data_IF_694070114090
#
_entry.id   IF_694070114090
#
_cell.length_a   1.000
_cell.length_b   1.000
_cell.length_c   1.000
_cell.angle_alpha   90.00
_cell.angle_beta   90.00
_cell.angle_gamma   90.00
#
_symmetry.space_group_name_H-M   'P 1'
#
loop_
_entity.id
_entity.type
_entity.pdbx_description
1 polymer ?
#
# COMPACT_ATOMS: atom_id res chain seq x y z
N UNK A 1 22.18 16.49 5.38
CA UNK A 1 21.92 15.39 4.59
C UNK A 1 20.27 15.06 5.05
N UNK A 2 19.37 16.01 4.28
CA UNK A 2 17.81 15.74 4.38
C UNK A 2 17.69 14.38 3.60
N UNK A 3 16.75 13.34 4.51
CA UNK A 3 16.68 12.01 3.44
C UNK A 3 15.77 12.75 2.31
N UNK A 4 16.16 11.81 0.88
CA UNK A 4 15.30 11.83 0.12
C UNK A 4 14.37 11.02 0.29
N UNK A 5 13.02 11.89 -0.33
CA UNK A 5 12.13 11.50 -0.48
C UNK A 5 12.00 10.42 -1.01
N UNK A 6 11.08 9.25 -0.23
CA UNK A 6 11.35 7.95 -0.30
C UNK A 6 10.08 7.55 -1.12
N UNK A 7 10.24 6.89 -2.25
CA UNK A 7 9.65 6.65 -3.68
C UNK A 7 8.59 5.45 -3.57
N UNK A 8 7.63 5.93 -2.33
CA UNK A 8 6.38 5.38 -2.22
C UNK A 8 5.36 3.91 -3.73
N UNK A 9 5.75 5.06 -4.08
CA UNK A 9 4.85 4.66 -5.99
C UNK A 9 5.84 4.03 -6.44
N UNK A 10 6.15 4.40 -6.82
CA UNK A 10 8.01 3.59 -7.57
C UNK A 10 7.62 1.70 -7.19
N UNK A 11 8.04 1.73 -5.59
CA UNK A 11 7.90 0.72 -4.96
C UNK A 11 6.53 -0.07 -5.01
N UNK A 12 5.50 0.56 -5.21
CA UNK A 12 3.83 -0.27 -5.14
C UNK A 12 4.17 -0.39 -6.53
N UNK A 13 4.33 0.55 -7.68
CA UNK A 13 3.89 -0.40 -8.65
C UNK A 13 5.29 -1.15 -9.39
N UNK A 14 6.37 -0.97 -8.97
CA UNK A 14 7.22 -2.02 -9.08
C UNK A 14 6.55 -3.58 -8.91
N UNK A 15 6.46 -3.90 -7.72
CA UNK A 15 5.85 -4.77 -7.02
C UNK A 15 4.74 -5.50 -7.56
N UNK A 16 3.74 -4.51 -7.86
CA UNK A 16 2.85 -4.75 -8.88
C UNK A 16 3.00 -5.41 -9.99
N UNK A 17 3.79 -4.64 -10.76
CA UNK A 17 4.58 -4.99 -11.94
C UNK A 17 4.79 -6.26 -12.60
N UNK A 18 5.82 -6.27 -11.18
CA UNK A 18 6.68 -7.97 -11.22
C UNK A 18 5.92 -8.94 -11.00
N UNK A 19 4.39 -8.90 -10.66
CA UNK A 19 3.20 -10.15 -10.36
C UNK A 19 2.09 -10.03 -11.22
N UNK A 20 2.22 -9.00 -11.86
CA UNK A 20 0.68 -8.60 -12.58
C UNK A 20 0.66 -8.09 -13.98
N UNK A 21 1.92 -8.00 -14.07
CA UNK A 21 2.58 -7.37 -15.94
C UNK A 21 2.19 -5.57 -15.50
N UNK A 22 2.98 -5.29 -16.20
CA UNK A 22 2.95 -3.65 -16.34
C UNK A 22 1.47 -3.02 -16.58
N UNK A 23 0.60 -3.60 -17.86
CA UNK A 23 -0.66 -3.14 -17.87
C UNK A 23 -1.67 -3.25 -16.79
N UNK A 24 -1.88 -4.63 -16.38
CA UNK A 24 -2.24 -4.67 -15.22
C UNK A 24 -2.06 -4.19 -13.62
N UNK A 25 -0.72 -3.95 -13.62
CA UNK A 25 -0.44 -3.12 -12.90
C UNK A 25 -0.83 -1.72 -12.44
N UNK A 26 -1.00 -1.54 -13.51
CA UNK A 26 -1.31 0.17 -13.78
C UNK A 26 -3.03 0.49 -13.85
N UNK A 27 -3.26 -0.23 -13.88
CA UNK A 27 -5.01 -0.44 -13.33
C UNK A 27 -5.17 -0.61 -12.22
N UNK A 28 -5.09 -1.63 -11.71
CA UNK A 28 -4.23 -2.03 -10.64
C UNK A 28 -4.31 -0.73 -9.72
N UNK A 29 -2.88 -0.29 -10.01
CA UNK A 29 -2.32 1.28 -9.03
C UNK A 29 -3.66 2.14 -9.12
N UNK A 30 -3.99 2.61 -10.03
CA UNK A 30 -5.33 3.77 -10.33
C UNK A 30 -6.30 2.98 -9.59
N UNK A 31 -7.00 1.89 -9.78
CA UNK A 31 -8.47 1.36 -9.10
C UNK A 31 -8.26 1.83 -7.47
N UNK A 32 -6.84 1.26 -7.26
CA UNK A 32 -6.61 0.98 -5.41
C UNK A 32 -6.71 2.52 -4.94
N UNK A 33 -6.04 3.36 -5.49
CA UNK A 33 -5.12 4.68 -4.81
C UNK A 33 -7.37 5.47 -5.16
N UNK A 34 -7.69 5.14 -6.08
CA UNK A 34 -9.07 5.46 -6.12
C UNK A 34 -10.21 4.76 -4.73
N UNK A 35 -10.15 3.54 -4.38
CA UNK A 35 -10.73 2.54 -3.24
C UNK A 35 -9.79 3.24 -2.02
N UNK A 36 -8.51 3.98 -2.06
CA UNK A 36 -8.46 4.34 -0.76
C UNK A 36 -8.36 5.86 -0.66
N UNK A 37 -9.05 6.34 -1.59
CA UNK A 37 -9.22 7.88 -1.13
C UNK A 37 -8.10 8.52 -1.79
N UNK A 38 -7.08 8.31 -2.38
CA UNK A 38 -6.08 8.78 -2.74
C UNK A 38 -5.78 9.10 -4.05
N UNK A 39 -4.96 10.26 -3.94
CA UNK A 39 -4.56 10.91 -5.72
C UNK A 39 -3.05 10.40 -5.53
N UNK A 40 -1.85 9.80 -4.74
CA UNK A 40 -1.00 9.75 -4.53
C UNK A 40 -0.46 8.33 -3.27
N UNK A 41 1.18 8.22 -3.49
CA UNK A 41 1.36 7.73 -2.23
C UNK A 41 2.84 8.58 -1.47
N UNK A 42 2.20 9.63 -0.40
CA UNK A 42 3.48 10.79 -0.42
C UNK A 42 3.74 9.83 1.17
N UNK A 43 3.55 9.15 1.75
CA UNK A 43 4.10 8.48 3.00
C UNK A 43 3.94 6.73 3.28
N UNK A 44 4.32 6.35 4.53
CA UNK A 44 4.42 5.08 4.64
C UNK A 44 2.73 4.55 5.32
N UNK A 45 1.84 5.48 5.69
CA UNK A 45 0.60 5.63 5.99
C UNK A 45 -0.30 5.38 4.95
N UNK A 46 0.14 6.27 3.64
CA UNK A 46 -0.47 6.36 2.59
C UNK A 46 -0.72 4.57 1.67
N UNK A 47 0.63 4.28 1.99
CA UNK A 47 1.32 3.01 0.99
C UNK A 47 0.29 1.70 1.88
N UNK A 48 0.22 1.89 3.49
CA UNK A 48 -0.67 1.13 4.30
C UNK A 48 -2.17 1.47 4.17
N UNK A 49 -2.31 2.17 3.92
CA UNK A 49 -3.55 2.08 3.33
C UNK A 49 -4.10 1.88 1.81
N UNK A 50 -3.46 2.29 1.02
CA UNK A 50 -3.47 1.36 -0.52
C UNK A 50 -3.28 -0.26 -0.24
N UNK A 51 -2.13 -0.39 0.09
CA UNK A 51 -2.22 -2.43 0.63
C UNK A 51 -3.41 -2.54 1.05
N UNK A 52 -4.01 -2.24 1.88
CA UNK A 52 -5.93 -2.56 2.71
C UNK A 52 -6.36 -2.84 1.94
N UNK A 53 -6.40 -2.06 0.54
CA UNK A 53 -7.54 -1.90 -0.22
C UNK A 53 -6.68 -3.06 -1.16
N UNK A 54 -5.89 -3.13 -1.63
CA UNK A 54 -4.84 -4.09 -2.38
C UNK A 54 -5.47 -5.48 -1.73
N UNK A 55 -5.24 -5.56 -0.79
CA UNK A 55 -5.77 -7.05 0.19
C UNK A 55 -7.10 -7.45 0.19
N UNK A 56 -8.21 -6.61 0.08
CA UNK A 56 -9.39 -6.81 -0.39
C UNK A 56 -9.96 -8.12 -1.43
N UNK A 57 -8.92 -7.30 -3.25
CA UNK A 57 -9.14 -8.15 -4.65
C UNK A 57 -8.62 -9.24 -4.51
N UNK A 58 -7.83 -10.28 -2.88
CA UNK A 58 -7.59 -11.19 -3.16
C UNK A 58 -6.49 -11.42 -4.25
N UNK A 59 -5.92 -13.23 -4.45
CA UNK A 59 -5.39 -13.32 -5.76
C UNK A 59 -4.04 -12.92 -5.60
N UNK A 60 -3.12 -12.52 -6.61
CA UNK A 60 -2.06 -12.00 -6.67
C UNK A 60 -1.64 -10.57 -6.41
N UNK A 61 -3.44 -10.04 -6.61
CA UNK A 61 -3.01 -8.34 -6.20
C UNK A 61 -3.14 -8.62 -4.88
N UNK A 62 -3.91 -9.09 -4.00
CA UNK A 62 -4.18 -9.46 -2.55
C UNK A 62 -2.66 -9.85 -1.64
N UNK A 63 -1.77 -10.41 -2.27
CA UNK A 63 -0.56 -10.94 -1.71
C UNK A 63 -0.06 -10.03 -2.08
N UNK A 64 0.37 -9.31 -3.18
CA UNK A 64 1.26 -7.61 -2.78
C UNK A 64 0.82 -6.97 -2.11
N UNK A 65 -0.52 -6.70 -2.35
CA UNK A 65 -1.25 -6.03 -0.61
C UNK A 65 -0.50 -6.36 0.44
N UNK A 66 -0.74 -7.69 0.91
CA UNK A 66 -0.16 -7.97 1.71
C UNK A 66 1.59 -7.60 1.99
N UNK A 67 2.85 -7.80 1.25
CA UNK A 67 3.74 -7.30 1.26
C UNK A 67 4.08 -5.78 1.20
N UNK A 68 3.23 -4.93 0.96
CA UNK A 68 3.25 -3.62 1.12
C UNK A 68 2.95 -3.20 2.16
N UNK A 69 1.76 -3.74 2.94
CA UNK A 69 1.23 -4.07 4.05
C UNK A 69 2.76 -3.99 5.18
N UNK A 70 3.24 -4.98 4.93
CA UNK A 70 4.71 -5.02 6.03
C UNK A 70 5.75 -3.73 5.50
N UNK A 71 5.76 -3.60 4.08
CA UNK A 71 6.70 -2.71 3.95
C UNK A 71 6.71 -1.29 4.53
N UNK A 72 5.15 -1.02 4.44
CA UNK A 72 4.78 0.03 5.15
C UNK A 72 5.06 0.12 6.65
N UNK A 73 4.58 -0.97 7.40
CA UNK A 73 4.66 -1.13 8.69
C UNK A 73 6.15 -0.78 9.24
N UNK A 74 7.23 -1.53 8.34
CA UNK A 74 8.79 -1.53 8.81
C UNK A 74 9.31 -0.30 8.40
N UNK A 75 8.67 1.06 7.45
CA UNK A 75 8.95 2.33 7.53
C UNK A 75 8.16 3.31 8.29
N UNK A 76 7.33 2.67 9.01
CA UNK A 76 7.22 3.58 10.08
C UNK A 76 5.63 4.29 9.83
N UNK A 77 4.68 3.35 9.18
CA UNK A 77 3.43 3.41 9.29
C UNK A 77 2.82 2.75 10.42
N UNK A 78 1.73 3.92 11.20
CA UNK A 78 1.42 3.44 12.17
C UNK A 78 0.22 2.36 12.31
N UNK A 79 0.46 1.75 11.61
CA UNK A 79 -1.31 0.98 11.02
C UNK A 79 -2.73 1.79 11.57
N UNK A 80 -3.89 1.50 11.29
CA UNK A 80 -5.04 1.69 11.76
C UNK A 80 -5.10 0.80 13.28
N UNK A 81 -4.99 1.52 14.45
CA UNK A 81 -4.89 1.58 15.58
C UNK A 81 -6.06 1.07 16.05
N UNK A 82 -5.90 0.00 15.97
CA UNK A 82 -7.63 -0.97 16.73
C UNK A 82 -7.42 -0.26 17.50
N UNK A 83 -8.67 0.91 17.90
CA UNK A 83 -8.73 1.22 19.52
C UNK A 83 -8.65 -0.21 20.42
N UNK A 84 -7.81 0.07 21.18
CA UNK A 84 -7.82 -0.87 22.40
C UNK A 84 -9.05 -1.21 23.02
N UNK A 85 -9.32 -2.43 23.19
CA UNK A 85 -10.63 -2.88 23.81
C UNK A 85 -10.42 -2.37 24.94
N UNK A 86 -10.96 -1.68 25.85
CA UNK A 86 -10.94 -1.11 27.20
C UNK A 86 -11.98 -2.25 27.78
N UNK A 87 -11.06 -3.49 27.96
CA UNK A 87 -12.00 -4.68 29.07
C UNK A 87 -12.39 -3.64 30.53
N UNK A 88 -14.06 -3.48 30.67
CA UNK A 88 -14.63 -2.72 31.78
C UNK A 88 -14.62 -3.96 32.76
#
# INVERSE_FOLDING_TARGET
MSPEPYDWHGIALGKLTNVLGAEAAHRAMEETLQGAGLTSLASADDLHRFAQVLLTRGGFAGAVGGLLSVHAVLRGARGATTPAMSIK
#
